data_IF_693453262395
#
_entry.id   IF_693453262395
#
_cell.length_a   1.000
_cell.length_b   1.000
_cell.length_c   1.000
_cell.angle_alpha   90.00
_cell.angle_beta   90.00
_cell.angle_gamma   90.00
#
_symmetry.space_group_name_H-M   'P 1'
#
loop_
_entity.id
_entity.type
_entity.pdbx_description
1 polymer ?
#
# COMPACT_ATOMS: atom_id res chain seq x y z
N UNK A 1 19.00 6.62 -39.32
CA UNK A 1 18.80 7.14 -37.64
C UNK A 1 18.48 8.34 -37.93
N UNK A 2 19.12 9.31 -38.24
CA UNK A 2 18.98 10.94 -38.81
C UNK A 2 17.60 11.39 -38.93
N UNK A 3 16.92 10.40 -39.83
CA UNK A 3 15.52 10.91 -40.41
C UNK A 3 14.56 10.31 -39.42
N UNK A 4 14.87 9.66 -38.85
CA UNK A 4 13.53 9.14 -37.76
C UNK A 4 13.68 10.38 -36.38
N UNK A 5 14.91 11.07 -35.88
CA UNK A 5 14.77 11.63 -35.07
C UNK A 5 14.10 12.84 -35.37
N UNK A 6 14.64 13.60 -36.51
CA UNK A 6 14.11 14.62 -37.31
C UNK A 6 12.60 14.79 -37.46
N UNK A 7 12.20 13.32 -37.66
CA UNK A 7 10.57 13.13 -37.93
C UNK A 7 9.79 13.45 -36.02
N UNK A 8 10.52 13.11 -35.36
CA UNK A 8 9.87 12.84 -34.47
C UNK A 8 9.98 14.29 -33.76
N UNK A 9 10.91 15.47 -33.59
CA UNK A 9 11.34 16.70 -33.85
C UNK A 9 10.02 17.71 -34.95
N UNK A 10 9.78 17.92 -35.54
CA UNK A 10 9.01 17.67 -36.51
C UNK A 10 7.22 17.36 -35.14
N UNK A 11 7.31 16.38 -35.16
CA UNK A 11 5.93 15.84 -35.07
C UNK A 11 5.89 16.97 -33.42
N UNK A 12 6.77 16.76 -32.36
CA UNK A 12 6.58 17.39 -30.94
C UNK A 12 6.36 18.53 -30.95
N UNK A 13 6.94 19.68 -31.89
CA UNK A 13 6.42 21.62 -32.64
C UNK A 13 5.22 21.04 -32.72
N UNK A 14 4.56 20.48 -33.69
CA UNK A 14 3.31 20.71 -33.96
C UNK A 14 2.34 20.31 -32.92
N UNK A 15 1.92 19.22 -32.34
CA UNK A 15 1.84 19.00 -31.10
C UNK A 15 1.74 20.22 -29.97
N UNK A 16 2.86 20.73 -30.08
CA UNK A 16 2.89 21.81 -29.09
C UNK A 16 2.23 23.03 -29.18
N UNK A 17 2.26 23.16 -30.89
CA UNK A 17 1.36 24.35 -31.57
C UNK A 17 -0.02 24.31 -31.52
N UNK A 18 -0.70 22.77 -31.73
CA UNK A 18 -1.78 22.61 -31.03
C UNK A 18 -2.43 22.98 -30.10
N UNK A 19 -2.07 22.40 -28.32
CA UNK A 19 -1.86 22.60 -27.11
C UNK A 19 -2.16 24.14 -26.76
N UNK A 20 -1.75 24.85 -27.77
CA UNK A 20 -1.55 26.55 -27.47
C UNK A 20 -2.47 27.48 -27.79
N UNK A 21 -3.06 26.90 -29.22
CA UNK A 21 -3.93 27.49 -29.89
C UNK A 21 -5.60 26.69 -29.00
N UNK A 22 -5.67 26.10 -28.33
CA UNK A 22 -7.48 25.91 -27.73
C UNK A 22 -7.35 25.73 -26.31
N UNK A 23 -7.27 27.49 -25.68
CA UNK A 23 -7.65 26.72 -23.95
C UNK A 23 -9.04 27.75 -23.74
N UNK A 24 -10.03 26.90 -24.32
CA UNK A 24 -11.23 27.11 -23.70
C UNK A 24 -12.16 25.69 -24.39
N UNK A 25 -12.45 24.93 -24.35
CA UNK A 25 -13.31 24.26 -24.19
C UNK A 25 -13.96 23.92 -23.20
N UNK A 26 -14.44 24.71 -22.63
CA UNK A 26 -15.46 24.84 -21.15
C UNK A 26 -16.94 25.28 -21.61
N UNK A 27 -18.07 24.09 -21.49
CA UNK A 27 -19.07 24.22 -21.73
C UNK A 27 -20.03 25.09 -20.65
N UNK A 28 -20.08 26.38 -20.65
CA UNK A 28 -20.62 27.34 -19.67
C UNK A 28 -22.16 27.87 -20.44
N UNK A 29 -23.07 26.95 -19.83
CA UNK A 29 -24.55 27.69 -20.18
C UNK A 29 -24.42 29.05 -20.27
N UNK A 30 -25.50 29.74 -20.98
CA UNK A 30 -25.84 30.47 -20.55
C UNK A 30 -27.25 30.77 -20.76
N UNK A 31 -28.29 31.09 -19.60
CA UNK A 31 -29.98 31.56 -19.19
C UNK A 31 -30.21 33.41 -19.70
N UNK A 32 -30.63 33.18 -20.54
CA UNK A 32 -31.31 34.24 -20.76
C UNK A 32 -31.14 35.51 -21.03
N UNK A 33 -31.30 36.58 -22.06
CA UNK A 33 -32.55 37.68 -22.05
C UNK A 33 -33.12 38.35 -22.88
N UNK A 34 -34.19 38.54 -23.39
CA UNK A 34 -35.13 39.81 -23.94
C UNK A 34 -35.66 39.81 -25.61
N UNK A 35 -36.46 39.70 -26.31
CA UNK A 35 -37.22 40.35 -26.76
C UNK A 35 -36.92 40.72 -28.51
N UNK A 36 -38.01 40.04 -29.51
CA UNK A 36 -38.81 40.86 -30.68
C UNK A 36 -39.65 39.55 -30.90
N UNK A 37 -41.19 40.04 -30.97
CA UNK A 37 -42.14 39.56 -31.87
C UNK A 37 -42.57 40.94 -32.83
N UNK A 38 -43.15 40.29 -34.22
CA UNK A 38 -44.03 39.52 -34.32
C UNK A 38 -44.23 38.89 -35.59
N UNK A 39 -45.36 38.08 -35.31
CA UNK A 39 -46.60 37.93 -36.85
C UNK A 39 -45.92 37.31 -38.08
N UNK A 40 -46.73 36.30 -38.78
CA UNK A 40 -48.19 35.46 -39.02
C UNK A 40 -47.88 34.64 -39.55
N UNK A 41 -48.12 33.12 -39.76
CA UNK A 41 -49.82 32.83 -40.19
C UNK A 41 -50.59 31.60 -40.16
N UNK A 42 -51.35 31.33 -40.11
CA UNK A 42 -52.32 29.93 -39.98
C UNK A 42 -52.14 28.52 -40.62
N UNK A 43 -52.28 27.53 -40.34
CA UNK A 43 -53.72 26.58 -40.06
C UNK A 43 -53.38 25.15 -39.60
N UNK A 44 -54.12 24.32 -39.29
CA UNK A 44 -54.61 23.24 -39.20
C UNK A 44 -54.35 22.18 -38.14
N UNK A 45 -55.10 21.83 -37.29
CA UNK A 45 -56.77 20.86 -37.40
C UNK A 45 -56.42 20.42 -35.27
N UNK A 46 -58.15 20.50 -35.37
CA UNK A 46 -58.41 19.71 -34.31
C UNK A 46 -58.23 19.16 -33.13
N UNK A 47 -57.97 18.72 -31.80
CA UNK A 47 -59.49 18.45 -31.88
C UNK A 47 -59.42 18.61 -29.99
N UNK A 48 -60.75 19.43 -30.04
CA UNK A 48 -61.16 19.54 -28.33
C UNK A 48 -60.67 19.56 -27.29
N UNK A 49 -61.73 20.23 -26.28
CA UNK A 49 -61.72 20.57 -24.63
C UNK A 49 -62.20 20.28 -23.90
N UNK A 50 -62.08 19.02 -23.05
CA UNK A 50 -62.90 18.80 -21.81
C UNK A 50 -62.64 19.67 -20.82
N UNK A 51 -63.46 20.53 -20.32
CA UNK A 51 -63.17 21.79 -18.96
C UNK A 51 -64.05 21.04 -17.84
N UNK A 52 -63.67 21.79 -16.48
CA UNK A 52 -64.06 21.35 -15.68
C UNK A 52 -63.35 20.57 -14.14
N UNK A 53 -62.87 21.15 -13.32
CA UNK A 53 -63.23 21.97 -12.09
C UNK A 53 -62.29 21.46 -11.23
N UNK A 54 -61.77 22.71 -9.98
CA UNK A 54 -60.90 22.79 -9.21
C UNK A 54 -61.27 22.13 -7.67
N UNK A 55 -60.54 21.33 -6.68
CA UNK A 55 -60.06 20.89 -5.62
C UNK A 55 -59.43 19.48 -5.14
N UNK A 56 -58.46 19.44 -4.25
CA UNK A 56 -58.31 20.21 -3.10
C UNK A 56 -56.63 20.22 -3.36
N UNK A 57 -56.24 21.07 -2.66
CA UNK A 57 -54.54 21.34 -2.30
C UNK A 57 -54.35 20.24 -0.89
N UNK A 58 -54.26 18.81 -1.10
CA UNK A 58 -53.78 18.06 0.00
C UNK A 58 -51.90 19.27 0.28
N UNK A 59 -52.21 19.68 1.34
CA UNK A 59 -50.99 19.98 2.04
C UNK A 59 -49.69 18.74 2.22
N UNK A 60 -48.88 18.48 1.36
CA UNK A 60 -47.70 17.50 1.70
C UNK A 60 -47.13 18.10 2.46
N UNK A 61 -46.90 17.75 3.74
CA UNK A 61 -45.94 17.86 4.62
C UNK A 61 -44.50 17.23 4.64
N UNK A 62 -43.20 17.38 3.68
CA UNK A 62 -42.27 16.69 3.82
C UNK A 62 -42.10 16.53 5.24
N UNK A 63 -42.17 15.64 5.42
CA UNK A 63 -41.88 14.26 6.70
C UNK A 63 -40.59 14.64 6.44
N UNK A 64 -39.83 15.21 7.32
CA UNK A 64 -38.27 15.31 7.55
C UNK A 64 -37.86 14.11 7.38
N UNK A 65 -37.52 13.07 6.58
CA UNK A 65 -36.87 11.96 6.60
C UNK A 65 -35.35 12.42 7.47
N UNK A 66 -35.20 11.89 8.07
CA UNK A 66 -33.85 12.38 8.94
C UNK A 66 -33.42 11.12 8.42
N UNK A 67 -31.91 11.78 7.25
CA UNK A 67 -31.24 10.56 7.04
C UNK A 67 -30.38 10.13 7.98
N UNK A 68 -30.77 9.33 8.81
CA UNK A 68 -29.62 8.76 9.33
C UNK A 68 -28.76 8.24 8.87
N UNK A 69 -27.73 9.05 8.30
CA UNK A 69 -26.40 8.80 7.45
C UNK A 69 -25.67 7.91 8.23
N UNK A 70 -26.35 6.47 8.08
CA UNK A 70 -25.57 5.35 8.32
C UNK A 70 -24.14 5.49 8.01
N UNK A 71 -23.11 5.81 9.14
CA UNK A 71 -21.77 6.46 8.53
C UNK A 71 -21.55 4.99 8.42
N UNK A 72 -20.75 4.73 6.96
CA UNK A 72 -20.61 3.81 6.27
C UNK A 72 -18.85 3.45 7.52
N UNK A 73 -19.16 2.25 7.70
CA UNK A 73 -17.76 1.86 8.80
C UNK A 73 -16.40 2.87 7.83
N UNK A 74 -15.73 3.33 8.56
CA UNK A 74 -14.36 3.59 8.23
C UNK A 74 -13.80 2.72 8.16
N UNK A 75 -13.85 2.14 6.44
CA UNK A 75 -12.84 1.11 5.69
C UNK A 75 -11.10 0.93 6.40
N UNK A 76 -10.68 1.01 7.89
CA UNK A 76 -9.38 0.77 8.42
C UNK A 76 -9.04 -1.18 7.82
N UNK A 77 -8.05 -0.82 7.25
CA UNK A 77 -7.59 -2.33 6.56
C UNK A 77 -7.76 -3.15 7.90
N UNK A 78 -7.92 -4.02 7.32
CA UNK A 78 -8.16 -5.31 8.49
C UNK A 78 -6.62 -6.23 8.71
N UNK A 79 -5.99 -5.89 9.90
CA UNK A 79 -4.43 -5.91 9.88
C UNK A 79 -4.72 -7.20 10.89
N UNK A 80 -3.80 -8.43 10.74
CA UNK A 80 -3.68 -9.34 11.44
C UNK A 80 -3.05 -9.99 12.24
N UNK A 81 -2.60 -10.50 13.34
CA UNK A 81 -2.00 -11.07 14.06
C UNK A 81 -0.72 -11.53 13.51
N UNK A 82 -0.55 -12.00 12.42
CA UNK A 82 0.40 -12.88 11.69
C UNK A 82 1.61 -11.89 11.24
N UNK A 83 2.86 -12.29 11.38
CA UNK A 83 4.17 -11.66 11.05
C UNK A 83 4.17 -11.58 9.32
N UNK A 84 5.27 -10.52 8.88
CA UNK A 84 5.46 -10.71 7.48
C UNK A 84 6.14 -11.78 7.29
N UNK A 85 6.88 -12.35 8.88
CA UNK A 85 8.27 -13.44 8.21
C UNK A 85 7.35 -15.20 8.23
N UNK A 86 6.46 -15.10 9.24
CA UNK A 86 5.28 -16.32 8.69
C UNK A 86 4.44 -15.99 7.53
N UNK A 87 3.93 -14.87 7.38
CA UNK A 87 3.23 -14.68 5.55
C UNK A 87 4.32 -15.24 4.55
N UNK A 88 5.68 -14.52 4.70
CA UNK A 88 6.91 -15.52 3.80
C UNK A 88 7.06 -16.47 3.51
N UNK A 89 7.05 -17.28 5.18
CA UNK A 89 7.09 -18.63 4.90
C UNK A 89 6.14 -19.48 4.10
N UNK A 90 4.60 -19.25 4.54
CA UNK A 90 3.25 -19.92 4.35
C UNK A 90 3.42 -19.75 2.74
N UNK A 91 4.03 -18.79 2.19
CA UNK A 91 4.06 -18.84 0.58
C UNK A 91 5.23 -19.39 -0.09
N UNK A 92 6.19 -18.92 0.69
CA UNK A 92 7.17 -20.06 0.32
C UNK A 92 7.20 -21.21 -0.27
N UNK A 93 6.84 -22.19 1.48
CA UNK A 93 5.79 -23.24 1.41
C UNK A 93 4.83 -23.87 0.86
N UNK A 94 4.32 -22.75 0.48
CA UNK A 94 3.06 -23.34 -0.46
C UNK A 94 3.58 -22.72 -1.98
N UNK A 95 4.82 -22.32 -2.57
CA UNK A 95 5.81 -22.59 -3.25
C UNK A 95 6.16 -23.66 -3.80
N UNK A 96 6.81 -24.34 -2.55
CA UNK A 96 6.92 -25.80 -2.55
C UNK A 96 8.84 -25.35 -2.75
N UNK A 97 9.04 -24.65 -2.40
CA UNK A 97 10.80 -23.99 -1.07
C UNK A 97 10.17 -24.39 -0.05
N UNK A 98 10.72 -25.40 0.41
CA UNK A 98 11.23 -25.72 1.70
C UNK A 98 12.20 -24.95 2.30
N UNK A 99 11.80 -23.99 2.39
CA UNK A 99 12.47 -22.83 4.03
C UNK A 99 12.76 -23.37 4.75
N UNK A 100 12.85 -24.90 5.39
CA UNK A 100 13.76 -25.40 6.76
C UNK A 100 14.37 -24.40 7.17
N UNK A 101 13.95 -23.74 8.07
CA UNK A 101 14.70 -22.65 8.32
C UNK A 101 16.30 -22.92 9.05
N UNK A 102 17.21 -23.14 8.57
CA UNK A 102 18.24 -23.39 8.52
C UNK A 102 18.14 -22.35 10.27
N UNK A 103 18.25 -22.79 11.44
CA UNK A 103 18.93 -21.78 12.54
C UNK A 103 20.19 -22.15 12.37
N UNK A 104 20.81 -20.58 12.82
CA UNK A 104 22.20 -20.54 12.14
C UNK A 104 22.76 -21.55 12.98
N UNK A 105 23.85 -22.19 11.90
CA UNK A 105 24.31 -23.42 12.51
C UNK A 105 25.07 -23.28 13.60
N UNK A 106 25.03 -23.94 14.72
CA UNK A 106 25.81 -23.32 15.96
C UNK A 106 27.52 -24.15 15.88
N UNK A 107 28.02 -23.08 15.17
CA UNK A 107 29.34 -23.24 15.19
C UNK A 107 30.34 -23.34 16.64
N UNK A 108 29.78 -23.61 17.28
CA UNK A 108 30.11 -23.83 18.83
C UNK A 108 29.98 -25.00 19.53
N UNK A 109 30.34 -26.08 20.05
CA UNK A 109 30.02 -27.08 20.57
C UNK A 109 28.76 -26.97 21.77
N UNK A 110 28.85 -26.04 22.62
CA UNK A 110 27.03 -25.41 23.30
C UNK A 110 26.36 -25.34 22.39
N UNK A 111 26.22 -24.39 21.30
CA UNK A 111 25.20 -24.37 20.20
C UNK A 111 24.80 -25.56 19.96
N UNK A 112 25.38 -26.88 19.33
CA UNK A 112 25.33 -28.07 18.70
C UNK A 112 24.78 -29.22 19.83
N UNK A 113 24.99 -28.78 21.14
CA UNK A 113 24.15 -29.29 22.22
C UNK A 113 22.97 -28.89 22.87
N UNK A 114 22.95 -27.18 22.15
CA UNK A 114 21.29 -26.81 22.44
C UNK A 114 20.60 -27.13 21.46
N UNK A 115 21.11 -26.89 19.85
CA UNK A 115 20.41 -27.51 18.98
C UNK A 115 19.61 -29.12 19.04
N UNK A 116 20.84 -30.19 19.35
CA UNK A 116 20.08 -31.09 20.08
C UNK A 116 19.16 -31.56 20.79
N UNK A 117 19.26 -30.42 22.01
CA UNK A 117 18.35 -30.65 23.13
C UNK A 117 16.73 -29.90 22.74
N UNK A 118 16.80 -28.93 22.02
CA UNK A 118 15.98 -28.17 21.02
C UNK A 118 15.41 -29.26 20.31
N UNK A 119 15.72 -30.43 19.56
CA UNK A 119 15.23 -31.00 18.74
C UNK A 119 14.37 -32.64 19.36
N UNK A 120 15.48 -33.05 20.67
CA UNK A 120 15.04 -33.97 21.16
C UNK A 120 13.38 -33.37 21.61
N UNK A 121 13.36 -32.40 22.59
CA UNK A 121 12.69 -31.73 23.52
C UNK A 121 10.98 -31.65 22.22
N UNK A 122 11.78 -31.03 21.24
CA UNK A 122 10.56 -31.12 20.04
C UNK A 122 9.57 -32.27 19.55
N UNK A 123 10.89 -33.17 19.30
CA UNK A 123 10.69 -34.86 19.06
C UNK A 123 9.27 -35.44 20.04
N UNK A 124 10.03 -34.86 21.52
CA UNK A 124 8.94 -35.17 22.61
C UNK A 124 7.51 -34.63 22.99
N UNK A 125 8.01 -33.28 22.53
CA UNK A 125 6.53 -32.43 22.83
C UNK A 125 5.56 -32.32 21.78
N UNK A 126 5.85 -32.62 20.96
CA UNK A 126 4.81 -32.72 19.10
C UNK A 126 4.87 -31.42 19.00
N UNK A 127 5.97 -30.44 19.21
CA UNK A 127 5.93 -29.23 19.11
C UNK A 127 6.80 -28.35 17.88
N UNK A 128 6.10 -29.57 16.76
CA UNK A 128 6.45 -29.02 15.47
C UNK A 128 5.30 -27.87 15.54
N UNK A 129 5.86 -26.79 15.08
CA UNK A 129 4.80 -25.48 14.66
C UNK A 129 3.95 -26.18 13.81
N UNK A 130 2.71 -26.25 13.77
CA UNK A 130 1.73 -26.33 12.94
C UNK A 130 1.93 -25.77 11.57
N UNK A 131 2.23 -26.76 10.41
CA UNK A 131 2.22 -25.71 9.19
C UNK A 131 1.04 -24.44 9.23
N UNK A 132 1.55 -23.12 9.69
CA UNK A 132 0.15 -21.93 9.78
C UNK A 132 -0.31 -22.53 8.80
N UNK A 133 -1.77 -22.95 8.96
CA UNK A 133 -2.47 -23.07 7.50
C UNK A 133 -2.51 -21.44 6.45
N UNK A 134 -2.14 -21.60 5.72
CA UNK A 134 -1.84 -20.58 4.38
C UNK A 134 -2.68 -19.67 4.69
N UNK A 135 -2.68 -18.70 5.49
CA UNK A 135 -3.68 -17.25 5.50
C UNK A 135 -4.65 -17.30 4.32
N UNK A 136 -5.45 -15.93 4.07
CA UNK A 136 -6.13 -16.28 2.97
C UNK A 136 -5.14 -14.83 1.86
N UNK A 137 -4.46 -14.10 2.90
CA UNK A 137 -3.25 -13.74 1.92
C UNK A 137 -2.13 -14.59 1.40
N UNK A 138 -1.57 -15.36 1.62
CA UNK A 138 -0.54 -16.24 1.50
C UNK A 138 -1.42 -16.92 0.52
N UNK A 139 -2.53 -17.75 0.46
CA UNK A 139 -3.43 -18.41 -0.65
C UNK A 139 -3.45 -17.37 -1.93
N UNK A 140 -3.85 -16.31 -1.86
CA UNK A 140 -4.17 -15.05 -2.82
C UNK A 140 -2.50 -15.25 -3.73
N UNK A 141 -1.56 -14.82 -2.84
CA UNK A 141 -0.48 -14.51 -3.24
C UNK A 141 -0.16 -15.79 -3.89
N UNK A 142 0.00 -16.78 -3.53
CA UNK A 142 0.48 -17.87 -3.79
C UNK A 142 -0.21 -18.69 -5.16
N UNK A 143 -1.76 -18.02 -5.68
CA UNK A 143 -2.55 -18.27 -6.65
C UNK A 143 -1.92 -17.50 -7.79
N UNK A 144 -1.82 -15.75 -7.44
CA UNK A 144 -1.52 -14.98 -8.76
C UNK A 144 0.06 -15.26 -8.96
N UNK A 145 1.53 -15.37 -7.82
CA UNK A 145 2.36 -16.07 -8.48
C UNK A 145 2.97 -17.14 -9.18
N UNK A 146 1.60 -18.42 -9.13
CA UNK A 146 1.69 -19.60 -10.24
C UNK A 146 0.88 -19.35 -11.56
N UNK A 147 -0.09 -18.58 -11.25
CA UNK A 147 -0.91 -17.99 -12.56
C UNK A 147 0.27 -17.07 -12.96
N UNK A 148 1.61 -16.85 -12.78
CA UNK A 148 2.48 -15.80 -13.53
C UNK A 148 1.89 -14.51 -13.72
N UNK A 149 1.12 -14.41 -13.03
CA UNK A 149 0.50 -12.43 -12.96
C UNK A 149 1.83 -11.59 -12.32
N UNK A 150 1.62 -10.75 -13.02
CA UNK A 150 2.53 -9.16 -12.91
C UNK A 150 2.39 -8.96 -11.47
N UNK A 151 3.68 -8.08 -10.67
CA UNK A 151 4.13 -7.07 -10.04
C UNK A 151 2.52 -6.35 -9.66
N UNK A 152 2.11 -5.15 -10.47
CA UNK A 152 1.16 -4.35 -10.76
C UNK A 152 -0.27 -5.41 -10.68
N UNK A 153 -0.77 -6.53 -11.31
CA UNK A 153 -1.97 -7.11 -11.21
C UNK A 153 -1.84 -7.83 -9.65
N UNK A 154 -0.92 -8.42 -8.79
CA UNK A 154 -0.71 -8.46 -7.79
C UNK A 154 -1.23 -7.59 -6.43
N UNK A 155 -0.30 -6.45 -6.64
CA UNK A 155 -0.94 -5.40 -5.94
C UNK A 155 -2.12 -4.91 -6.07
N UNK A 156 -2.64 -4.89 -7.18
CA UNK A 156 -3.82 -4.62 -7.44
C UNK A 156 -4.96 -5.99 -6.53
N UNK A 157 -4.50 -6.79 -6.71
CA UNK A 157 -5.44 -8.15 -6.37
C UNK A 157 -4.96 -7.52 -4.37
N UNK A 158 -3.97 -8.17 -4.07
CA UNK A 158 -4.22 -7.68 -2.93
C UNK A 158 -4.34 -6.27 -2.40
N UNK A 159 -4.31 -5.45 -2.47
CA UNK A 159 -5.08 -4.18 -2.10
C UNK A 159 -6.60 -4.37 -2.17
N UNK A 160 -7.42 -4.85 -3.13
CA UNK A 160 -8.89 -4.82 -3.35
C UNK A 160 -9.41 -5.69 -2.18
N UNK A 161 -8.38 -6.71 -2.41
CA UNK A 161 -8.82 -7.79 -0.60
C UNK A 161 -8.95 -7.48 -0.02
N UNK A 162 -7.98 -6.54 0.79
CA UNK A 162 -7.50 -6.12 2.14
C UNK A 162 -8.17 -5.05 2.22
N UNK A 163 -8.58 -4.41 1.27
CA UNK A 163 -9.71 -3.32 1.34
C UNK A 163 -11.14 -3.27 1.50
N UNK A 164 -11.64 -4.56 0.56
CA UNK A 164 -13.06 -5.12 1.20
C UNK A 164 -12.61 -5.84 2.74
N UNK A 165 -11.69 -6.16 2.85
CA UNK A 165 -11.85 -7.00 4.36
C UNK A 165 -11.78 -8.22 4.30
N UNK A 166 -11.48 -9.04 3.26
CA UNK A 166 -12.03 -10.49 2.85
C UNK A 166 -10.26 -11.00 3.39
N UNK A 167 -9.09 -10.44 3.03
CA UNK A 167 -7.83 -10.81 3.97
C UNK A 167 -7.23 -9.59 4.88
N UNK A 168 -6.63 -10.05 5.91
CA UNK A 168 -5.86 -9.69 6.70
C UNK A 168 -4.47 -9.32 6.43
N UNK A 169 -4.17 -8.07 6.69
CA UNK A 169 -2.31 -7.86 6.42
C UNK A 169 -1.42 -7.71 7.35
N UNK A 170 -0.23 -8.45 7.36
CA UNK A 170 0.61 -7.89 8.45
C UNK A 170 0.41 -6.15 8.99
N UNK A 171 1.10 -5.94 9.73
CA UNK A 171 0.63 -4.14 10.35
C UNK A 171 1.98 -3.95 9.73
N UNK A 172 3.26 -4.19 9.35
CA UNK A 172 4.34 -4.22 8.40
C UNK A 172 4.20 -3.67 7.00
N UNK A 173 2.98 -3.86 6.87
CA UNK A 173 3.12 -3.51 4.71
C UNK A 173 1.86 -2.53 4.97
N UNK A 174 1.20 -2.29 6.49
CA UNK A 174 0.66 -0.79 5.76
C UNK A 174 1.20 0.26 5.97
N UNK A 175 1.28 1.04 4.54
CA UNK A 175 1.44 1.90 4.20
C UNK A 175 1.13 3.30 5.22
N UNK A 176 1.83 4.75 5.03
CA UNK A 176 1.11 5.82 5.94
C UNK A 176 -0.23 6.11 5.29
N UNK A 177 -0.75 5.77 3.92
CA UNK A 177 -1.88 6.07 3.15
C UNK A 177 -2.83 5.48 3.40
N UNK A 178 -2.94 4.10 4.08
CA UNK A 178 -4.03 3.12 4.19
C UNK A 178 -4.05 1.97 3.58
N UNK A 179 -2.97 2.31 2.68
CA UNK A 179 -2.93 0.62 1.56
C UNK A 179 -2.02 -0.30 1.96
N UNK A 180 -2.03 -1.38 1.05
CA UNK A 180 -1.04 -2.64 1.44
C UNK A 180 0.44 -2.61 0.43
N UNK A 181 1.57 -2.44 1.12
CA UNK A 181 2.52 -2.28 0.53
C UNK A 181 3.34 -3.55 0.07
N UNK A 182 2.83 -4.05 -0.90
CA UNK A 182 3.19 -5.08 -1.63
C UNK A 182 4.50 -5.62 -1.86
N UNK A 183 5.04 -4.34 -2.33
CA UNK A 183 6.67 -4.69 -2.53
C UNK A 183 7.54 -4.70 -2.01
N UNK A 184 7.36 -4.82 -0.30
CA UNK A 184 7.91 -5.08 1.10
C UNK A 184 7.76 -6.43 1.50
N UNK A 185 6.19 -6.84 0.74
CA UNK A 185 5.69 -8.01 0.96
C UNK A 185 6.97 -8.99 -0.24
N UNK A 186 6.68 -8.69 -1.70
CA UNK A 186 7.82 -9.61 -2.83
C UNK A 186 9.17 -9.33 -2.19
N UNK A 187 9.29 -8.21 -1.90
CA UNK A 187 10.85 -8.48 -1.18
C UNK A 187 11.06 -9.40 -0.50
N UNK A 188 10.31 -9.06 0.51
CA UNK A 188 10.76 -10.42 1.39
C UNK A 188 10.67 -12.04 1.64
N UNK A 189 9.76 -12.16 0.16
CA UNK A 189 9.64 -13.22 -0.51
C UNK A 189 11.18 -13.46 -1.25
N UNK A 190 11.25 -12.86 -2.23
CA UNK A 190 12.53 -13.19 -2.78
C UNK A 190 14.22 -13.04 -1.96
N UNK A 191 14.03 -12.25 -0.74
CA UNK A 191 14.90 -12.42 0.29
C UNK A 191 15.14 -13.18 1.05
N UNK A 192 13.76 -14.03 1.17
CA UNK A 192 13.71 -15.04 2.39
C UNK A 192 14.55 -16.42 1.63
N UNK A 193 13.62 -16.50 -0.06
CA UNK A 193 14.26 -17.29 -1.21
C UNK A 193 15.70 -17.06 -1.26
N UNK A 194 16.01 -16.52 -1.55
CA UNK A 194 17.60 -15.97 -1.45
C UNK A 194 18.63 -16.63 -0.52
N UNK A 195 18.17 -16.28 0.69
CA UNK A 195 18.76 -17.20 1.97
C UNK A 195 18.84 -18.10 2.44
N UNK A 196 17.24 -18.78 1.71
CA UNK A 196 17.23 -20.32 1.62
C UNK A 196 17.96 -21.00 1.01
N UNK A 197 18.52 -20.54 0.10
CA UNK A 197 19.06 -21.19 -1.63
C UNK A 197 20.41 -21.10 -1.05
N UNK A 198 21.02 -20.35 -0.18
CA UNK A 198 22.27 -20.56 0.40
C UNK A 198 22.74 -19.25 0.18
N UNK A 199 21.94 -18.53 -0.27
CA UNK A 199 22.73 -16.69 -0.65
C UNK A 199 23.17 -16.01 0.58
N UNK A 200 23.85 -15.30 0.79
CA UNK A 200 23.95 -13.99 1.50
C UNK A 200 23.17 -13.35 1.93
N UNK A 201 22.66 -12.82 2.73
CA UNK A 201 21.43 -11.65 3.04
C UNK A 201 21.86 -10.32 2.70
N UNK A 202 21.08 -9.98 2.24
CA UNK A 202 21.69 -8.26 1.86
C UNK A 202 22.37 -7.72 2.86
N UNK A 203 23.35 -6.99 1.65
CA UNK A 203 23.93 -5.79 2.50
C UNK A 203 23.42 -4.81 3.07
N UNK A 204 23.63 -4.28 4.25
CA UNK A 204 23.20 -2.89 4.37
C UNK A 204 23.35 -1.82 3.43
N UNK A 205 22.20 -0.93 3.26
CA UNK A 205 22.55 0.15 1.95
C UNK A 205 23.30 1.06 2.76
N UNK A 206 24.12 1.92 2.02
CA UNK A 206 24.89 3.29 2.16
C UNK A 206 23.68 4.42 1.69
N UNK A 207 23.04 4.71 2.84
CA UNK A 207 21.70 5.90 2.45
C UNK A 207 22.81 7.24 2.72
N UNK A 208 22.30 8.02 1.66
CA UNK A 208 23.03 9.40 1.99
C UNK A 208 22.53 10.13 2.60
N UNK A 209 23.92 10.86 3.46
CA UNK A 209 23.08 11.43 4.50
C UNK A 209 22.11 12.49 4.22
N UNK A 210 22.20 12.97 2.81
CA UNK A 210 21.33 14.56 2.25
C UNK A 210 20.00 13.30 1.14
N UNK A 211 20.02 12.62 1.24
CA UNK A 211 18.66 11.88 0.77
C UNK A 211 17.47 12.40 1.43
N UNK A 212 16.12 12.11 0.28
CA UNK A 212 15.09 12.86 0.43
C UNK A 212 14.08 12.61 2.03
N UNK A 213 13.94 13.23 2.59
CA UNK A 213 13.33 13.40 4.11
C UNK A 213 14.94 12.71 5.07
N UNK A 214 15.90 12.04 4.97
CA UNK A 214 16.66 11.95 6.12
C UNK A 214 17.94 13.45 6.39
N UNK A 215 17.68 12.99 7.76
CA UNK A 215 17.93 14.37 8.61
C UNK A 215 18.96 12.98 9.52
N UNK A 216 20.46 14.12 9.97
CA UNK A 216 21.66 12.95 10.32
C UNK A 216 22.41 13.90 11.49
N UNK A 217 21.95 13.98 12.90
CA UNK A 217 22.13 14.75 13.78
C UNK A 217 23.62 13.98 14.39
N UNK A 218 24.64 14.96 14.48
CA UNK A 218 25.78 14.17 15.11
C UNK A 218 25.73 14.91 16.81
N UNK A 219 25.84 14.07 18.01
CA UNK A 219 25.92 14.44 19.10
C UNK A 219 27.40 14.09 19.45
N UNK A 220 28.27 14.80 19.78
CA UNK A 220 29.96 14.73 20.07
C UNK A 220 29.79 14.96 21.37
N UNK A 221 30.39 13.62 22.42
CA UNK A 221 30.50 13.75 23.99
C UNK A 221 31.81 13.73 24.25
N UNK A 222 32.63 13.93 25.15
CA UNK A 222 34.27 13.67 25.27
C UNK A 222 34.60 12.76 24.86
N UNK A 223 34.51 11.86 24.64
CA UNK A 223 34.55 10.07 24.77
C UNK A 223 33.80 9.32 23.65
N UNK A 224 33.00 9.87 22.94
CA UNK A 224 32.21 9.26 21.74
C UNK A 224 31.57 10.29 20.66
N UNK A 225 31.10 9.74 19.68
CA UNK A 225 30.52 10.72 18.94
C UNK A 225 29.20 9.83 18.20
N UNK A 226 28.14 10.38 18.69
CA UNK A 226 27.22 9.26 18.65
C UNK A 226 26.28 9.97 17.45
N UNK A 227 25.67 9.10 16.21
CA UNK A 227 24.79 9.60 15.54
C UNK A 227 23.51 8.94 15.48
N UNK A 228 22.69 9.99 15.19
CA UNK A 228 21.26 9.84 15.41
C UNK A 228 20.57 10.21 13.45
N UNK A 229 19.75 9.49 13.34
CA UNK A 229 19.56 9.48 12.05
C UNK A 229 18.13 9.57 12.33
N UNK A 230 17.25 10.03 11.60
CA UNK A 230 15.92 10.84 11.46
C UNK A 230 15.44 10.79 10.14
N UNK A 231 14.19 10.02 9.89
CA UNK A 231 13.69 9.75 8.45
C UNK A 231 11.94 10.70 8.89
N UNK A 232 11.87 11.46 7.44
CA UNK A 232 10.05 11.86 7.53
C UNK A 232 9.80 10.57 6.89
N UNK A 233 8.74 10.04 7.03
CA UNK A 233 7.68 9.39 6.42
C UNK A 233 7.13 9.92 5.17
N UNK A 234 7.61 9.64 3.61
CA UNK A 234 6.99 10.10 3.01
C UNK A 234 5.07 9.17 2.37
N UNK A 235 4.46 9.76 1.21
CA UNK A 235 3.23 9.18 0.99
C UNK A 235 3.84 7.44 0.60
N UNK A 236 3.12 6.67 0.34
CA UNK A 236 3.33 5.42 -0.18
C UNK A 236 4.40 4.81 0.68
N UNK A 237 5.27 5.05 1.61
CA UNK A 237 6.00 4.50 2.71
C UNK A 237 5.20 3.59 4.21
N UNK A 238 5.59 2.53 3.91
CA UNK A 238 5.33 1.62 5.11
C UNK A 238 6.78 1.29 5.87
N UNK A 239 6.33 1.46 7.14
CA UNK A 239 7.07 0.63 8.24
C UNK A 239 8.36 -0.56 7.37
N UNK A 240 7.97 -1.36 6.85
CA UNK A 240 8.85 -2.29 6.20
C UNK A 240 9.42 -1.81 4.79
N UNK A 241 8.93 -0.71 4.17
CA UNK A 241 9.63 -0.03 2.93
C UNK A 241 10.83 0.69 4.02
N UNK A 242 10.88 1.23 4.85
CA UNK A 242 11.87 2.02 5.52
C UNK A 242 12.66 1.41 5.98
N UNK A 243 12.59 0.29 6.67
CA UNK A 243 13.70 -0.76 7.05
C UNK A 243 14.49 -1.59 5.82
N UNK A 244 13.66 -1.83 4.43
CA UNK A 244 14.64 -2.13 3.84
C UNK A 244 15.23 -0.77 3.23
N UNK A 245 14.82 0.33 2.83
CA UNK A 245 15.46 1.52 2.86
C UNK A 245 17.00 1.06 3.56
N UNK A 246 16.66 1.46 4.83
CA UNK A 246 18.00 1.66 5.93
C UNK A 246 18.85 0.53 6.22
N UNK A 247 18.29 -0.93 6.16
CA UNK A 247 18.79 -1.90 6.63
C UNK A 247 19.09 -3.35 5.65
N UNK A 248 18.17 -2.64 4.65
CA UNK A 248 17.90 -3.98 3.57
C UNK A 248 17.56 -4.97 3.64
N UNK A 249 17.03 -5.36 4.44
CA UNK A 249 15.83 -6.28 4.95
C UNK A 249 14.35 -5.48 5.61
N UNK A 250 13.18 -5.99 5.30
CA UNK A 250 12.42 -5.55 6.30
C UNK A 250 12.02 -6.38 7.44
N UNK A 251 12.89 -7.18 8.18
CA UNK A 251 13.30 -7.72 8.99
C UNK A 251 13.28 -7.00 9.86
N UNK A 252 14.10 -6.21 9.58
CA UNK A 252 14.75 -4.77 10.83
C UNK A 252 13.99 -4.11 10.89
N UNK A 253 12.31 -3.89 10.61
CA UNK A 253 11.47 -3.08 11.17
C UNK A 253 11.23 -2.57 12.83
N UNK A 254 11.61 -3.63 13.75
CA UNK A 254 11.24 -4.17 14.87
C UNK A 254 12.12 -3.10 15.65
N UNK A 255 13.31 -2.78 15.27
CA UNK A 255 14.14 -1.60 15.83
C UNK A 255 13.82 -0.39 15.55
N UNK A 256 13.42 0.02 14.16
CA UNK A 256 12.32 1.12 14.01
C UNK A 256 11.32 1.72 14.73
N UNK A 257 10.11 0.57 15.17
CA UNK A 257 9.36 0.75 15.77
C UNK A 257 9.73 0.71 17.62
N UNK A 258 10.80 0.06 17.88
CA UNK A 258 11.45 -0.30 19.17
C UNK A 258 11.50 1.34 19.89
N UNK A 259 12.84 1.96 19.03
CA UNK A 259 12.73 3.15 18.56
C UNK A 259 12.20 4.48 18.94
N UNK A 260 10.94 3.95 18.08
CA UNK A 260 9.84 4.99 18.35
C UNK A 260 8.61 4.78 19.23
N UNK A 261 8.33 3.78 19.95
CA UNK A 261 7.38 4.23 20.69
C UNK A 261 6.98 4.61 21.55
N UNK A 262 7.44 5.93 21.96
CA UNK A 262 7.01 7.00 22.51
C UNK A 262 5.61 7.59 21.63
N UNK A 263 5.97 7.45 20.33
CA UNK A 263 5.11 8.17 19.13
C UNK A 263 4.19 7.15 18.58
N UNK A 264 4.94 6.04 18.55
CA UNK A 264 4.48 5.07 17.41
C UNK A 264 3.80 3.82 18.46
N UNK A 265 2.52 3.84 18.51
CA UNK A 265 1.74 2.67 18.93
C UNK A 265 2.11 1.58 18.48
N UNK A 266 1.91 1.33 17.36
CA UNK A 266 1.62 -0.18 16.11
C UNK A 266 2.40 0.24 15.43
N UNK A 267 2.90 -0.69 14.61
CA UNK A 267 3.69 -0.38 12.87
C UNK A 267 3.19 -0.22 12.10
N UNK A 268 2.02 -0.07 12.04
CA UNK A 268 1.10 0.06 10.38
C UNK A 268 0.45 1.60 11.14
N UNK A 269 1.06 2.29 12.41
CA UNK A 269 0.36 3.77 12.29
C UNK A 269 1.12 4.86 12.15
N UNK A 270 2.21 4.71 11.32
CA UNK A 270 2.79 5.77 10.57
C UNK A 270 1.86 6.94 9.99
N UNK A 271 2.38 7.84 9.62
CA UNK A 271 2.22 9.14 9.14
C UNK A 271 2.51 9.65 8.15
N UNK A 272 2.21 10.34 7.11
CA UNK A 272 2.67 11.22 5.98
C UNK A 272 3.46 12.39 6.81
N UNK A 273 4.86 13.07 6.81
CA UNK A 273 5.53 14.19 7.56
C UNK A 273 5.81 13.86 8.74
N UNK A 274 5.44 12.23 9.43
CA UNK A 274 5.37 11.92 10.81
C UNK A 274 7.20 12.10 10.55
N UNK A 275 8.26 12.58 11.64
CA UNK A 275 9.92 11.86 11.66
C UNK A 275 9.63 10.63 12.83
N UNK A 276 10.80 9.81 12.20
CA UNK A 276 10.91 8.56 12.61
C UNK A 276 12.34 8.49 13.26
N UNK A 277 12.99 8.09 14.55
CA UNK A 277 14.38 7.26 14.71
C UNK A 277 14.62 6.39 13.81
N UNK A 278 15.97 6.32 13.33
CA UNK A 278 16.27 5.68 12.58
C UNK A 278 17.40 4.92 13.11
N UNK A 279 17.39 3.48 14.56
CA UNK A 279 18.75 3.49 14.83
C UNK A 279 19.76 2.53 14.05
N UNK A 280 20.81 2.78 14.25
CA UNK A 280 21.92 2.35 13.80
C UNK A 280 21.98 0.19 14.16
N UNK A 281 22.36 -0.24 13.41
CA UNK A 281 22.45 -1.98 13.94
C UNK A 281 23.27 -2.52 14.63
#
# INVERSE_FOLDING_TARGET
>A
MIRIVVGLFVFSVILCAWIVIDPSGGDKQPDAVAGAAPAVDRLGAGVEVTREQPAQVETFQPALRSVTRVMAPSSTLRTGEETLDQTTAGILAGLGLDTGVPAPAPTDEMGQMTSGILSSIRAVTGGTPAPAEPSALSELVIGALRAGETDATIDTLVNEAASAGTVAVPNILVTADGRVDTSVLLASIVTQARVASGQPAPAVPDVPVDGAGVEVRVVQTSTDAQQFRFYTVNSGDSLGAIAIKFYGDAAFYGRIFDANRSTLSSPDRIRVGQRLVIPEL
#
